data_IF_654348987441
#
_entry.id   IF_654348987441
#
_cell.length_a   1.000
_cell.length_b   1.000
_cell.length_c   1.000
_cell.angle_alpha   90.00
_cell.angle_beta   90.00
_cell.angle_gamma   90.00
#
_symmetry.space_group_name_H-M   'P 1'
#
loop_
_entity.id
_entity.type
_entity.pdbx_description
1 polymer ?
#
# COMPACT_ATOMS: atom_id res chain seq x y z
N UNK A 1 8.73 5.81 17.35
CA UNK A 1 9.75 7.19 16.81
C UNK A 1 9.24 7.14 15.27
N UNK A 2 8.40 8.01 14.84
CA UNK A 2 7.75 7.83 13.30
C UNK A 2 8.70 8.29 12.61
N UNK A 3 8.58 7.03 10.94
CA UNK A 3 9.31 7.21 10.10
C UNK A 3 8.60 8.28 9.02
N UNK A 4 9.04 9.13 8.75
CA UNK A 4 8.50 10.15 7.98
C UNK A 4 9.31 10.72 6.67
N UNK A 5 9.94 9.44 6.37
CA UNK A 5 10.65 9.63 4.95
C UNK A 5 10.17 8.71 3.39
N UNK A 6 9.06 8.14 3.08
CA UNK A 6 8.87 7.64 2.22
C UNK A 6 7.63 8.38 1.92
N UNK A 7 7.09 8.62 2.16
CA UNK A 7 5.67 9.66 1.59
C UNK A 7 6.59 11.00 0.92
N UNK A 8 7.23 11.99 1.49
CA UNK A 8 8.12 12.76 0.70
C UNK A 8 8.83 12.08 -1.07
N UNK A 9 8.93 11.21 -1.21
CA UNK A 9 9.72 10.13 -2.04
C UNK A 9 8.76 9.63 -2.92
N UNK A 10 7.93 9.32 -2.63
CA UNK A 10 6.45 8.81 -3.08
C UNK A 10 5.64 9.95 -3.98
N UNK A 11 5.68 11.10 -3.40
CA UNK A 11 5.03 12.05 -3.49
C UNK A 11 5.76 12.56 -5.14
N UNK A 12 7.25 12.77 -4.78
CA UNK A 12 8.07 13.25 -5.59
C UNK A 12 8.06 12.15 -7.18
N UNK A 13 7.53 10.82 -6.94
CA UNK A 13 7.37 10.18 -7.70
C UNK A 13 6.22 10.45 -8.87
N UNK A 14 5.30 10.51 -8.41
CA UNK A 14 4.06 10.90 -8.36
C UNK A 14 3.78 12.40 -9.51
N UNK A 15 4.50 13.15 -8.64
CA UNK A 15 4.79 14.74 -9.58
C UNK A 15 5.75 14.31 -10.92
N UNK A 16 6.32 13.59 -10.54
CA UNK A 16 7.37 13.35 -12.29
C UNK A 16 6.35 12.46 -12.77
N UNK A 17 5.67 11.41 -11.99
CA UNK A 17 4.60 11.10 -13.69
C UNK A 17 3.41 12.34 -13.92
N UNK A 18 3.25 12.97 -13.30
CA UNK A 18 2.23 14.08 -13.73
C UNK A 18 2.77 14.67 -14.57
N UNK A 19 4.24 14.99 -14.59
CA UNK A 19 4.90 15.58 -15.75
C UNK A 19 5.08 15.15 -16.77
N UNK A 20 5.24 13.88 -16.68
CA UNK A 20 5.34 12.83 -17.79
C UNK A 20 4.00 12.41 -18.55
N UNK A 21 2.34 12.72 -17.58
CA UNK A 21 1.65 12.67 -18.28
C UNK A 21 1.11 13.98 -19.34
N UNK A 22 2.18 15.29 -18.63
CA UNK A 22 1.87 16.64 -19.78
C UNK A 22 2.21 16.24 -20.89
N UNK A 23 3.72 15.63 -20.59
CA UNK A 23 4.27 15.43 -22.12
C UNK A 23 3.64 14.68 -22.94
N UNK A 24 3.25 13.68 -22.52
CA UNK A 24 2.23 12.66 -23.33
C UNK A 24 1.19 13.38 -24.11
N UNK A 25 0.38 13.82 -23.47
CA UNK A 25 -0.09 15.11 -24.21
C UNK A 25 0.22 15.75 -25.17
N UNK A 26 1.40 16.46 -24.87
CA UNK A 26 2.09 17.37 -25.66
C UNK A 26 2.73 16.46 -27.11
N UNK A 27 3.08 15.36 -26.90
CA UNK A 27 3.47 14.76 -28.13
C UNK A 27 2.65 14.28 -28.55
N UNK A 28 0.94 13.77 -28.20
CA UNK A 28 -0.40 13.61 -29.13
C UNK A 28 -0.40 14.87 -29.62
N UNK A 29 -0.53 15.81 -29.57
CA UNK A 29 -0.71 17.12 -29.75
C UNK A 29 0.31 16.90 -31.38
N UNK A 30 1.14 17.46 -31.22
CA UNK A 30 2.67 17.47 -32.31
C UNK A 30 2.44 16.21 -33.29
N UNK A 31 1.48 15.03 -33.27
CA UNK A 31 1.77 13.57 -33.65
C UNK A 31 0.42 14.45 -34.99
N UNK A 32 -0.75 14.81 -33.85
CA UNK A 32 -1.77 15.43 -34.71
C UNK A 32 -1.80 16.61 -35.63
N UNK A 33 -0.90 17.32 -35.08
CA UNK A 33 0.14 18.73 -35.77
C UNK A 33 0.67 18.24 -37.10
N UNK A 34 1.70 17.39 -36.96
CA UNK A 34 2.69 16.95 -38.58
C UNK A 34 1.56 16.23 -39.41
N UNK A 35 0.68 15.23 -38.51
CA UNK A 35 -0.04 14.61 -39.56
C UNK A 35 -1.29 15.54 -40.31
N UNK A 36 -1.57 16.58 -40.13
CA UNK A 36 -2.74 17.86 -40.24
C UNK A 36 -1.11 18.93 -41.44
N UNK A 37 -0.24 18.61 -41.23
CA UNK A 37 0.80 19.14 -42.47
C UNK A 37 -0.03 19.69 -43.76
N UNK A 38 0.34 20.57 -43.92
CA UNK A 38 -0.38 20.91 -45.68
C UNK A 38 0.60 20.05 -46.49
N UNK A 39 1.78 19.48 -46.55
CA UNK A 39 3.08 19.56 -47.40
C UNK A 39 2.91 17.59 -47.04
N UNK A 40 2.22 17.27 -46.58
CA UNK A 40 2.13 15.93 -45.88
C UNK A 40 3.28 15.33 -44.74
N UNK A 41 2.88 14.63 -44.18
CA UNK A 41 3.75 14.84 -42.57
C UNK A 41 5.30 13.72 -43.05
N UNK A 42 5.86 14.52 -41.99
CA UNK A 42 7.35 13.98 -41.97
C UNK A 42 7.52 12.65 -41.62
N UNK A 43 7.61 11.71 -41.85
CA UNK A 43 7.54 10.04 -41.46
C UNK A 43 8.29 9.47 -40.44
N UNK A 44 10.17 10.60 -40.33
CA UNK A 44 11.02 10.32 -39.24
C UNK A 44 10.46 11.28 -38.16
N UNK A 45 9.91 12.58 -38.52
CA UNK A 45 9.52 13.29 -37.07
C UNK A 45 8.30 12.60 -36.46
N UNK A 46 7.07 12.58 -37.39
CA UNK A 46 6.28 11.61 -36.53
C UNK A 46 6.76 10.21 -35.88
N UNK A 47 7.50 9.34 -36.73
CA UNK A 47 8.36 7.87 -36.07
C UNK A 47 8.89 8.62 -34.51
N UNK A 48 9.34 9.89 -34.24
CA UNK A 48 10.33 10.12 -33.22
C UNK A 48 9.35 10.19 -32.48
N UNK A 49 8.05 11.28 -32.40
CA UNK A 49 6.95 11.29 -31.15
C UNK A 49 6.15 10.50 -31.06
N UNK A 50 5.95 9.32 -31.92
CA UNK A 50 5.20 8.02 -31.74
C UNK A 50 6.17 7.34 -30.64
N UNK A 51 7.37 7.13 -30.95
CA UNK A 51 8.35 6.40 -29.82
C UNK A 51 8.71 7.08 -28.85
N UNK A 52 8.67 8.46 -28.76
CA UNK A 52 8.51 9.29 -27.32
C UNK A 52 7.86 8.64 -26.47
N UNK A 53 6.50 8.90 -27.22
CA UNK A 53 5.25 9.06 -26.77
C UNK A 53 4.98 7.64 -26.08
N UNK A 54 5.43 6.28 -26.98
CA UNK A 54 5.09 4.86 -26.42
C UNK A 54 6.23 4.61 -24.79
N UNK A 55 7.46 5.08 -24.97
CA UNK A 55 8.22 5.20 -24.10
C UNK A 55 7.84 6.00 -22.63
N UNK A 56 7.30 7.05 -22.71
CA UNK A 56 6.72 8.07 -21.83
C UNK A 56 5.59 7.40 -21.15
N UNK A 57 4.52 6.26 -22.19
CA UNK A 57 3.68 5.65 -21.44
C UNK A 57 4.17 4.83 -20.53
N UNK A 58 5.23 3.65 -21.02
CA UNK A 58 5.78 2.83 -20.36
C UNK A 58 6.33 2.85 -19.18
N UNK A 59 7.00 3.72 -19.05
CA UNK A 59 7.78 4.66 -17.62
C UNK A 59 6.64 5.27 -16.95
N UNK A 60 5.77 5.62 -16.89
CA UNK A 60 4.17 6.06 -16.34
C UNK A 60 3.64 4.59 -15.58
N UNK A 61 3.63 3.78 -16.66
CA UNK A 61 2.90 2.50 -16.16
C UNK A 61 3.32 1.90 -15.12
N UNK A 62 5.48 1.87 -15.63
CA UNK A 62 5.92 1.10 -14.70
C UNK A 62 6.08 1.73 -13.26
N UNK A 63 6.30 3.00 -13.11
CA UNK A 63 5.98 3.66 -11.69
C UNK A 63 4.88 3.72 -11.35
N UNK A 64 4.03 4.24 -11.45
CA UNK A 64 2.68 3.63 -11.08
C UNK A 64 2.50 2.27 -10.57
N UNK A 65 2.97 1.32 -11.37
CA UNK A 65 3.00 0.10 -10.54
C UNK A 65 3.43 -0.62 -9.08
N UNK A 66 4.73 0.13 -9.21
CA UNK A 66 5.35 0.23 -8.29
C UNK A 66 5.35 1.14 -7.14
N UNK A 67 4.78 2.31 -7.45
CA UNK A 67 3.81 3.27 -6.51
C UNK A 67 2.53 2.66 -5.47
N UNK A 68 1.65 1.65 -6.37
CA UNK A 68 0.53 1.23 -6.27
C UNK A 68 1.26 0.03 -5.36
N UNK A 69 2.30 -1.10 -5.83
CA UNK A 69 2.50 -2.10 -4.83
C UNK A 69 3.63 -1.86 -3.65
N UNK A 70 4.12 -0.47 -3.65
CA UNK A 70 4.54 0.33 -2.25
C UNK A 70 2.82 0.74 -1.14
N UNK A 71 1.78 1.28 -1.82
CA UNK A 71 0.87 1.52 -0.90
C UNK A 71 0.11 0.30 -0.76
N UNK A 72 -0.03 -0.86 -1.14
CA UNK A 72 -0.15 -1.86 -1.00
C UNK A 72 0.38 -2.61 0.19
N UNK A 73 1.84 -2.60 -0.05
CA UNK A 73 2.88 -3.49 0.98
C UNK A 73 2.38 -2.27 2.55
N UNK A 74 2.44 -0.99 2.15
CA UNK A 74 2.05 0.04 3.26
C UNK A 74 0.79 -0.51 4.21
N UNK A 75 -0.24 -1.13 3.68
CA UNK A 75 -1.50 -1.57 4.27
C UNK A 75 -1.18 -1.75 5.84
N UNK A 76 -1.71 -1.19 6.58
CA UNK A 76 -1.91 -1.59 7.83
C UNK A 76 -1.95 -3.16 8.66
N UNK A 77 -2.69 -4.08 7.66
CA UNK A 77 -2.91 -5.00 7.69
C UNK A 77 -1.59 -6.00 8.31
N UNK A 78 -0.89 -6.09 7.38
CA UNK A 78 0.00 -6.94 7.98
C UNK A 78 1.12 -6.54 9.26
N UNK A 79 0.54 -5.60 9.43
CA UNK A 79 1.15 -5.14 10.73
C UNK A 79 0.35 -5.07 11.82
N UNK A 80 -0.82 -5.30 11.54
CA UNK A 80 -1.93 -5.24 12.74
C UNK A 80 -2.04 -6.19 13.61
N UNK A 81 -1.46 -5.58 15.12
CA UNK A 81 -1.68 -6.39 16.27
C UNK A 81 -2.64 -6.85 16.99
N UNK A 82 -3.98 -6.47 16.17
CA UNK A 82 -5.51 -6.53 16.86
C UNK A 82 -5.75 -8.50 17.01
N UNK A 83 -5.04 -9.10 16.06
CA UNK A 83 -5.38 -10.44 16.51
C UNK A 83 -4.97 -11.05 17.71
N UNK A 84 -3.49 -10.39 17.75
CA UNK A 84 -2.43 -11.05 18.83
C UNK A 84 -3.36 -10.38 19.93
N UNK A 85 -3.53 -9.30 19.98
CA UNK A 85 -4.34 -8.65 21.38
C UNK A 85 -5.44 -9.24 21.52
N UNK A 86 -6.40 -9.66 20.56
CA UNK A 86 -7.81 -10.40 20.78
C UNK A 86 -7.61 -11.86 21.42
N UNK A 87 -6.20 -12.34 20.25
CA UNK A 87 -5.89 -13.39 21.30
C UNK A 87 -5.68 -13.35 22.67
N UNK A 88 -4.91 -12.55 23.20
CA UNK A 88 -4.39 -12.25 24.62
C UNK A 88 -5.50 -11.91 25.49
N UNK A 89 -5.66 -10.75 24.84
CA UNK A 89 -7.33 -10.62 25.81
C UNK A 89 -8.23 -11.87 26.23
N UNK A 90 -8.61 -12.49 24.99
CA UNK A 90 -9.55 -14.03 25.70
C UNK A 90 -8.57 -15.33 26.70
N UNK A 91 -7.05 -14.87 26.26
CA UNK A 91 -6.39 -15.88 27.24
C UNK A 91 -6.84 -15.65 28.48
N UNK A 92 -6.75 -13.82 28.75
CA UNK A 92 -6.86 -13.07 29.87
C UNK A 92 -7.53 -14.10 30.73
N UNK A 93 -9.06 -13.70 30.27
CA UNK A 93 -10.40 -14.25 30.53
C UNK A 93 -10.47 -15.47 30.86
N UNK A 94 -9.89 -16.08 29.92
CA UNK A 94 -9.58 -17.54 30.61
C UNK A 94 -8.89 -18.21 31.57
N UNK A 95 -7.37 -17.58 31.88
CA UNK A 95 -6.66 -17.55 33.13
C UNK A 95 -7.88 -17.10 34.00
N UNK A 96 -8.08 -16.08 34.21
CA UNK A 96 -9.36 -15.37 35.14
C UNK A 96 -10.44 -16.38 35.63
N UNK A 97 -10.98 -17.28 34.69
CA UNK A 97 -11.71 -18.62 34.89
C UNK A 97 -11.04 -19.70 35.79
N UNK A 98 -9.83 -19.80 35.43
CA UNK A 98 -9.13 -20.86 35.75
C UNK A 98 -8.60 -20.58 37.14
N UNK A 99 -8.37 -19.40 37.59
CA UNK A 99 -8.30 -18.99 39.08
C UNK A 99 -9.43 -19.13 39.92
N UNK A 100 -9.99 -18.60 39.53
CA UNK A 100 -11.91 -18.71 39.93
C UNK A 100 -12.40 -20.11 40.52
N UNK A 101 -12.17 -20.68 39.44
CA UNK A 101 -12.38 -22.10 39.70
C UNK A 101 -11.26 -22.93 40.80
N UNK A 102 -9.91 -22.61 40.77
CA UNK A 102 -8.87 -23.44 41.38
C UNK A 102 -9.37 -22.58 42.75
N UNK A 103 -9.36 -21.78 43.04
CA UNK A 103 -10.36 -20.60 44.53
C UNK A 103 -11.54 -21.62 45.02
N UNK A 104 -12.48 -22.18 44.09
CA UNK A 104 -13.65 -22.26 44.74
C UNK A 104 -13.11 -23.73 44.93
N UNK A 105 -12.23 -24.61 44.61
CA UNK A 105 -11.63 -26.16 44.71
C UNK A 105 -10.88 -26.04 46.54
N UNK A 106 -10.02 -24.96 46.31
CA UNK A 106 -9.48 -24.82 47.77
C UNK A 106 -10.35 -24.60 48.99
N UNK A 107 -11.59 -24.01 48.49
CA UNK A 107 -12.68 -23.85 49.75
C UNK A 107 -12.94 -25.31 49.83
N UNK A 108 -13.62 -25.08 48.86
CA UNK A 108 -14.25 -26.90 48.96
C UNK A 108 -13.07 -27.89 49.89
N UNK A 109 -12.19 -27.95 50.15
CA UNK A 109 -10.83 -28.81 50.49
C UNK A 109 -10.64 -28.52 51.94
N UNK A 110 -10.95 -27.00 52.23
CA UNK A 110 -10.54 -26.23 53.21
C UNK A 110 -11.95 -26.28 54.21
N UNK A 111 -13.06 -26.63 53.51
CA UNK A 111 -14.44 -27.30 54.70
C UNK A 111 -14.03 -27.87 54.85
N UNK A 112 -13.34 -29.39 54.19
CA UNK A 112 -13.78 -30.92 54.51
C UNK A 112 -12.31 -31.09 55.64
N UNK A 113 -11.41 -30.43 55.41
CA UNK A 113 -10.22 -30.60 56.78
C UNK A 113 -11.00 -29.76 58.05
N UNK A 114 -11.55 -28.57 58.19
CA UNK A 114 -11.90 -27.98 59.66
C UNK A 114 -13.16 -29.11 60.15
N UNK A 115 -14.14 -29.64 59.06
CA UNK A 115 -15.25 -30.59 59.86
C UNK A 115 -14.30 -32.07 60.39
N UNK A 116 -13.26 -32.54 60.70
CA UNK A 116 -12.29 -33.32 60.84
C UNK A 116 -11.67 -33.65 62.08
#
# INVERSE_FOLDING_TARGET
MLAPQTNSTSLQCLNNVEKKIIRVLELGGLVVEELANSTGPKTDVLAGYCREFMQSIKEIQMTLREEIKSACEYRPFEKCDYSSRIANEICFEKLQYVIEQLEDMKKTIDQFTDDS
#
